data_IF_508856492753
#
_entry.id   IF_508856492753
#
_cell.length_a   1.000
_cell.length_b   1.000
_cell.length_c   1.000
_cell.angle_alpha   90.00
_cell.angle_beta   90.00
_cell.angle_gamma   90.00
#
_symmetry.space_group_name_H-M   'P 1'
#
loop_
_entity.id
_entity.type
_entity.pdbx_description
1 polymer ?
#
# COMPACT_ATOMS: atom_id res chain seq x y z
N UNK A 1 -0.59 18.26 3.91
CA UNK A 1 0.14 16.86 3.22
C UNK A 1 1.00 17.91 2.61
N UNK A 2 2.86 17.25 2.84
CA UNK A 2 3.59 17.96 2.29
C UNK A 2 3.74 17.60 0.11
N UNK A 3 3.95 18.59 -0.12
CA UNK A 3 4.48 18.57 -2.19
C UNK A 3 4.92 17.21 -2.15
N UNK A 4 5.70 16.59 -1.34
CA UNK A 4 6.70 15.45 -1.69
C UNK A 4 6.16 14.24 -1.20
N UNK A 5 4.52 14.18 -0.34
CA UNK A 5 4.39 12.69 0.10
C UNK A 5 2.73 12.92 -1.11
N UNK A 6 2.62 13.48 -1.37
CA UNK A 6 1.16 13.94 -2.78
C UNK A 6 1.99 12.81 -3.80
N UNK A 7 3.25 13.18 -4.18
CA UNK A 7 3.83 12.97 -5.73
C UNK A 7 4.43 11.37 -5.70
N UNK A 8 4.72 11.11 -4.37
CA UNK A 8 4.74 9.48 -3.77
C UNK A 8 3.60 8.70 -3.95
N UNK A 9 2.75 9.27 -3.40
CA UNK A 9 1.69 8.22 -3.73
C UNK A 9 1.34 8.60 -5.34
N UNK A 10 1.36 9.66 -6.26
CA UNK A 10 1.01 9.36 -7.88
C UNK A 10 1.78 8.21 -7.87
N UNK A 11 3.44 8.30 -8.03
CA UNK A 11 3.99 7.16 -8.72
C UNK A 11 3.53 5.80 -8.23
N UNK A 12 3.22 5.80 -7.11
CA UNK A 12 2.70 4.18 -6.43
C UNK A 12 1.47 3.73 -7.12
N UNK A 13 0.63 4.92 -7.21
CA UNK A 13 -1.03 4.28 -7.55
C UNK A 13 -0.69 4.01 -9.46
N UNK A 14 0.61 4.75 -9.84
CA UNK A 14 0.82 4.31 -11.51
C UNK A 14 1.35 3.26 -11.39
N UNK A 15 2.49 2.92 -10.48
CA UNK A 15 3.14 1.22 -10.57
C UNK A 15 1.91 -0.17 -10.07
N UNK A 16 0.95 0.28 -9.05
CA UNK A 16 -0.13 -0.28 -9.09
C UNK A 16 -0.76 -0.30 -10.54
N UNK A 17 -1.30 0.30 -10.97
CA UNK A 17 -2.10 0.29 -12.38
C UNK A 17 -1.37 -0.28 -13.93
N UNK A 18 0.12 -0.45 -13.79
CA UNK A 18 0.75 -0.86 -14.14
C UNK A 18 0.41 -2.53 -14.01
N UNK A 19 0.52 -3.34 -12.82
CA UNK A 19 0.39 -4.55 -12.83
C UNK A 19 -0.40 -5.04 -13.30
N UNK A 20 0.39 -6.17 -14.44
CA UNK A 20 -0.07 -7.51 -15.47
C UNK A 20 0.20 -8.67 -14.91
N UNK A 21 1.53 -8.79 -14.44
CA UNK A 21 2.17 -10.14 -14.43
C UNK A 21 3.55 -10.04 -13.46
N UNK A 22 3.99 -11.03 -13.38
CA UNK A 22 4.83 -11.27 -11.98
C UNK A 22 6.13 -10.23 -11.76
N UNK A 23 6.68 -9.88 -13.46
CA UNK A 23 7.54 -8.52 -13.28
C UNK A 23 7.21 -7.42 -12.71
N UNK A 24 6.04 -6.66 -13.73
CA UNK A 24 5.32 -6.19 -13.10
C UNK A 24 4.84 -5.73 -11.37
N UNK A 25 4.91 -6.73 -11.01
CA UNK A 25 4.03 -6.91 -9.78
C UNK A 25 5.49 -6.61 -8.71
N UNK A 26 6.07 -7.45 -9.23
CA UNK A 26 7.86 -7.22 -8.18
C UNK A 26 8.37 -5.78 -8.46
N UNK A 27 8.27 -4.96 -9.43
CA UNK A 27 8.72 -3.32 -9.76
C UNK A 27 7.70 -2.46 -8.72
N UNK A 28 6.39 -2.96 -8.49
CA UNK A 28 5.59 -2.31 -7.34
C UNK A 28 5.92 -2.43 -6.69
N UNK A 29 6.02 -4.10 -5.78
CA UNK A 29 6.97 -3.67 -4.71
C UNK A 29 7.69 -3.28 -4.14
N UNK A 30 9.27 -3.47 -4.96
CA UNK A 30 10.29 -2.47 -5.15
C UNK A 30 9.63 -0.62 -4.57
N UNK A 31 8.62 -0.24 -5.41
CA UNK A 31 8.68 0.85 -5.25
C UNK A 31 7.82 1.02 -3.73
N UNK A 32 7.31 0.37 -3.71
CA UNK A 32 6.68 0.27 -1.98
C UNK A 32 7.57 -0.08 -1.18
N UNK A 33 8.32 -0.43 -1.05
CA UNK A 33 9.70 -0.38 -0.59
C UNK A 33 10.19 0.87 -0.37
N UNK A 34 10.95 1.35 -1.67
CA UNK A 34 11.50 2.51 -1.72
C UNK A 34 10.55 3.88 -1.24
N UNK A 35 9.32 3.72 -0.92
CA UNK A 35 8.43 4.81 -0.68
C UNK A 35 8.43 4.39 0.99
N UNK A 36 8.68 3.57 1.65
CA UNK A 36 8.57 2.87 3.14
C UNK A 36 9.82 3.74 3.79
N UNK A 37 11.18 3.23 2.79
CA UNK A 37 12.51 3.72 3.25
C UNK A 37 12.54 5.13 3.32
N UNK A 38 11.93 5.98 2.32
CA UNK A 38 11.59 7.06 2.33
C UNK A 38 11.17 7.97 3.23
N UNK A 39 9.80 7.32 3.84
CA UNK A 39 9.10 7.88 5.14
C UNK A 39 10.17 7.39 6.90
N UNK A 40 10.73 6.25 6.50
CA UNK A 40 11.72 5.99 7.79
C UNK A 40 12.53 6.96 7.80
N UNK A 41 13.48 7.35 6.86
CA UNK A 41 14.58 8.35 6.91
C UNK A 41 13.68 9.77 7.01
N UNK A 42 12.81 9.86 6.75
CA UNK A 42 12.10 11.37 7.22
C UNK A 42 11.83 11.28 8.41
N UNK A 43 11.05 10.58 9.30
CA UNK A 43 10.38 10.28 10.83
C UNK A 43 12.07 10.37 11.56
N UNK A 44 13.21 9.30 10.88
CA UNK A 44 13.86 9.48 11.93
C UNK A 44 14.57 10.74 11.94
N UNK A 45 14.79 11.76 10.64
CA UNK A 45 15.45 12.83 10.50
C UNK A 45 14.49 14.48 11.64
N UNK A 46 13.06 13.43 11.40
CA UNK A 46 12.26 14.75 11.70
C UNK A 46 10.86 14.03 12.16
N UNK A 47 10.51 13.52 13.25
CA UNK A 47 9.57 12.97 13.53
C UNK A 47 7.91 13.66 12.66
N UNK A 48 6.88 13.00 12.77
CA UNK A 48 5.83 13.33 11.92
C UNK A 48 5.10 13.35 13.33
N UNK A 49 4.33 14.63 13.03
CA UNK A 49 3.48 15.03 14.41
C UNK A 49 2.44 14.26 14.76
N UNK A 50 2.05 14.16 15.91
CA UNK A 50 1.11 13.46 16.61
C UNK A 50 -0.59 13.37 16.30
N UNK A 51 -0.82 14.01 15.43
CA UNK A 51 -2.13 14.09 14.60
C UNK A 51 -1.93 13.97 13.34
N UNK A 52 -0.65 13.70 12.78
CA UNK A 52 0.08 13.44 10.92
C UNK A 52 -0.28 11.88 10.85
N UNK A 53 -0.82 11.72 9.49
CA UNK A 53 -0.53 10.24 8.97
C UNK A 53 1.61 10.68 8.96
N UNK A 54 1.84 9.58 9.30
CA UNK A 54 3.26 9.11 9.12
C UNK A 54 3.95 9.81 7.53
N UNK A 55 5.15 9.92 7.76
CA UNK A 55 5.59 10.24 6.36
C UNK A 55 5.29 9.20 4.83
N UNK A 56 4.97 10.11 3.88
CA UNK A 56 4.60 9.65 2.37
C UNK A 56 2.66 9.14 2.73
N UNK A 57 2.73 9.51 3.87
CA UNK A 57 0.78 8.64 3.94
C UNK A 57 0.67 7.25 4.98
N UNK A 58 1.62 7.07 5.06
CA UNK A 58 2.11 5.71 5.63
C UNK A 58 1.16 5.87 6.98
N UNK A 59 0.05 5.13 7.26
CA UNK A 59 -0.68 5.23 8.57
C UNK A 59 -0.09 4.05 9.47
N UNK A 60 0.38 2.65 8.88
CA UNK A 60 0.58 2.00 9.50
C UNK A 60 2.68 1.86 9.56
N UNK A 61 2.92 2.03 11.16
CA UNK A 61 4.41 2.29 11.47
C UNK A 61 4.93 0.94 11.73
N UNK A 62 4.29 -0.13 11.52
CA UNK A 62 5.01 -1.53 11.70
C UNK A 62 4.71 -2.39 10.20
N UNK A 63 5.40 -3.43 10.33
CA UNK A 63 5.29 -4.41 9.46
C UNK A 63 4.38 -5.55 10.03
N UNK A 64 3.79 -5.61 11.35
CA UNK A 64 2.46 -6.16 11.84
C UNK A 64 1.25 -5.38 11.51
N UNK A 65 1.34 -4.36 11.71
CA UNK A 65 0.15 -3.35 11.39
C UNK A 65 -0.33 -3.40 9.90
N UNK A 66 0.92 -3.32 8.84
CA UNK A 66 0.41 -2.89 7.65
C UNK A 66 0.12 -4.62 7.26
N UNK A 67 0.25 -5.59 7.60
CA UNK A 67 -0.27 -6.93 7.31
C UNK A 67 -1.36 -7.06 7.46
N UNK A 68 -1.48 -6.82 9.04
CA UNK A 68 -2.91 -6.89 9.21
C UNK A 68 -4.18 -6.12 8.24
N UNK A 69 -3.68 -4.94 8.06
CA UNK A 69 -4.40 -3.71 7.75
C UNK A 69 -4.57 -4.43 5.89
N UNK A 70 -3.72 -4.93 5.52
CA UNK A 70 -3.73 -5.17 4.35
C UNK A 70 -4.40 -6.72 4.37
N UNK A 71 -4.56 -7.77 5.11
CA UNK A 71 -5.71 -8.60 5.73
C UNK A 71 -7.01 -8.47 5.94
N UNK A 72 -7.20 -7.46 6.50
CA UNK A 72 -8.42 -6.77 6.72
C UNK A 72 -9.15 -6.19 5.54
N UNK A 73 -8.15 -5.28 4.88
CA UNK A 73 -8.87 -4.64 3.73
C UNK A 73 -9.83 -5.82 2.79
N UNK A 74 -8.47 -7.21 2.90
CA UNK A 74 -9.38 -7.68 1.58
C UNK A 74 -9.91 -9.54 1.98
N UNK A 75 -10.24 -9.31 3.37
CA UNK A 75 -11.54 -9.83 4.20
C UNK A 75 -12.80 -9.22 4.25
N UNK A 76 -13.12 -7.78 4.31
CA UNK A 76 -13.77 -6.90 4.48
C UNK A 76 -14.70 -6.85 2.97
N UNK A 77 -13.69 -6.50 1.96
CA UNK A 77 -13.85 -6.59 0.40
C UNK A 77 -14.65 -7.63 0.25
N UNK A 78 -14.64 -8.76 1.06
CA UNK A 78 -15.42 -10.28 0.72
C UNK A 78 -16.65 -10.15 1.49
N UNK A 79 -16.57 -9.80 2.35
CA UNK A 79 -17.81 -9.42 3.66
C UNK A 79 -18.83 -9.01 3.15
N UNK A 80 -18.35 -7.20 2.56
CA UNK A 80 -19.87 -6.10 2.80
C UNK A 80 -20.09 -6.19 1.00
N UNK A 81 -19.59 -6.72 0.21
CA UNK A 81 -19.97 -6.71 -1.29
C UNK A 81 -18.98 -6.61 -2.10
N UNK A 82 -19.25 -7.49 -3.53
CA UNK A 82 -18.82 -8.02 -4.35
C UNK A 82 -17.71 -9.06 -4.52
N UNK A 83 -17.96 -10.20 -3.76
CA UNK A 83 -17.48 -11.61 -4.44
C UNK A 83 -15.85 -12.19 -3.96
N UNK A 84 -16.21 -13.22 -3.28
CA UNK A 84 -14.88 -14.27 -2.97
C UNK A 84 -13.58 -13.52 -3.36
N UNK A 85 -12.61 -14.23 -2.61
CA UNK A 85 -11.21 -13.93 -2.72
C UNK A 85 -10.48 -14.37 -3.99
N UNK A 86 -11.49 -15.55 -4.26
CA UNK A 86 -11.32 -16.00 -5.87
C UNK A 86 -11.52 -15.01 -7.08
N UNK A 87 -12.68 -14.11 -6.69
CA UNK A 87 -13.08 -12.83 -7.78
C UNK A 87 -11.58 -11.78 -8.00
N UNK A 88 -11.24 -11.71 -6.96
CA UNK A 88 -10.20 -10.56 -7.06
C UNK A 88 -8.96 -11.06 -7.93
N UNK A 89 -8.59 -12.65 -7.82
CA UNK A 89 -7.42 -13.36 -8.45
C UNK A 89 -7.96 -13.42 -10.00
N UNK A 90 -9.42 -13.80 -9.98
CA UNK A 90 -9.54 -14.30 -11.17
C UNK A 90 -9.29 -13.71 -12.86
N UNK A 91 -9.42 -12.60 -12.65
CA UNK A 91 -8.55 -11.95 -13.73
C UNK A 91 -6.99 -11.73 -13.70
N UNK A 92 -6.24 -11.42 -12.36
CA UNK A 92 -5.04 -11.00 -12.62
C UNK A 92 -4.89 -11.57 -10.87
N UNK A 93 -4.32 -12.23 -10.72
CA UNK A 93 -3.59 -12.64 -9.32
C UNK A 93 -2.39 -12.11 -8.84
N UNK A 94 -1.49 -11.59 -9.74
CA UNK A 94 -0.73 -10.57 -9.39
C UNK A 94 -1.20 -9.03 -8.82
N UNK A 95 -1.79 -8.30 -9.91
CA UNK A 95 -2.73 -7.52 -9.19
C UNK A 95 -3.76 -6.86 -8.30
N UNK A 96 -4.14 -7.98 -7.75
CA UNK A 96 -5.29 -8.67 -6.64
C UNK A 96 -3.83 -8.19 -5.37
N UNK A 97 -3.04 -9.26 -5.43
CA UNK A 97 -1.84 -8.77 -4.47
C UNK A 97 -1.70 -7.92 -4.45
N UNK A 98 -1.06 -7.13 -5.60
CA UNK A 98 -0.41 -5.50 -5.28
C UNK A 98 -2.05 -4.52 -4.68
N UNK A 99 -2.74 -4.30 -4.81
CA UNK A 99 -3.56 -4.15 -4.26
C UNK A 99 -3.92 -4.49 -2.57
N UNK A 100 -4.05 -5.47 -2.65
CA UNK A 100 -4.15 -5.95 -1.34
C UNK A 100 -2.74 -5.37 -0.50
N UNK A 101 -2.02 -5.30 -0.86
CA UNK A 101 -0.16 -4.51 0.12
C UNK A 101 -0.58 -3.07 -0.08
N UNK A 102 -1.34 -2.61 -1.27
CA UNK A 102 -1.69 -0.79 -1.49
C UNK A 102 -2.29 -0.82 -0.54
N UNK A 103 -3.25 -1.90 -0.16
CA UNK A 103 -4.59 -1.33 1.00
C UNK A 103 -3.68 -1.03 2.15
N UNK A 104 -2.82 -1.94 2.35
CA UNK A 104 -1.92 -2.09 4.00
C UNK A 104 -1.37 -0.52 4.37
N UNK A 105 -0.79 0.26 3.85
CA UNK A 105 -0.46 1.36 3.47
C UNK A 105 -1.38 2.22 4.13
N UNK A 106 -2.81 2.13 3.84
CA UNK A 106 -3.57 3.07 4.05
C UNK A 106 -5.10 2.94 5.01
N UNK A 107 -5.18 1.47 5.36
CA UNK A 107 -6.48 0.90 5.96
C UNK A 107 -6.19 0.89 7.63
N UNK A 108 -7.14 1.92 7.99
CA UNK A 108 -7.02 1.90 9.83
C UNK A 108 -8.44 0.85 10.18
#
# INVERSE_FOLDING_TARGET
MSASGTASSVQLSSFLDSVQDLPSFVRFIDALREDREDADCKEAARPAGPYSSGWNGWENGSIANFLEASVAWATTWTDDSRGDAAHLAADNPWKAAARILYAGKHYE
#
